data_IF_093887172477
#
_entry.id   IF_093887172477
#
_cell.length_a   1.000
_cell.length_b   1.000
_cell.length_c   1.000
_cell.angle_alpha   90.00
_cell.angle_beta   90.00
_cell.angle_gamma   90.00
#
_symmetry.space_group_name_H-M   'P 1'
#
loop_
_entity.id
_entity.type
_entity.pdbx_description
1 polymer ?
#
# COMPACT_ATOMS: atom_id res chain seq x y z
N UNK A 1 9.50 16.02 -5.14
CA UNK A 1 7.91 16.60 -5.11
C UNK A 1 7.73 16.69 -3.52
N UNK A 2 7.62 17.40 -2.93
CA UNK A 2 7.05 17.68 -1.73
C UNK A 2 5.49 17.01 -1.43
N UNK A 3 5.73 16.39 -0.78
CA UNK A 3 4.09 15.51 -0.18
C UNK A 3 3.26 16.52 0.12
N UNK A 4 1.78 16.61 -0.52
CA UNK A 4 0.92 17.30 0.08
C UNK A 4 0.50 16.96 2.16
N UNK A 5 1.19 15.57 2.23
CA UNK A 5 1.32 15.39 3.68
C UNK A 5 2.37 14.35 4.01
N UNK A 6 2.79 14.10 5.13
CA UNK A 6 3.75 13.65 5.69
C UNK A 6 3.48 12.53 6.77
N UNK A 7 3.57 11.63 7.13
CA UNK A 7 3.54 10.45 7.85
C UNK A 7 4.76 10.37 8.53
N UNK A 8 4.76 11.04 10.10
CA UNK A 8 6.44 10.67 10.69
C UNK A 8 6.16 10.53 12.24
N UNK A 9 7.09 10.21 12.94
CA UNK A 9 6.44 10.17 14.33
C UNK A 9 6.52 12.02 14.84
N UNK A 10 5.61 11.90 15.68
CA UNK A 10 5.04 12.78 16.79
C UNK A 10 6.10 13.40 17.75
N UNK A 11 6.08 14.39 17.33
CA UNK A 11 7.13 15.05 18.62
C UNK A 11 6.29 15.88 20.36
N UNK A 12 6.53 14.46 20.66
CA UNK A 12 5.09 14.86 21.76
C UNK A 12 5.98 15.58 22.88
N UNK A 13 7.02 16.48 22.78
CA UNK A 13 7.79 17.39 23.29
C UNK A 13 7.83 18.61 22.68
N UNK A 14 7.39 18.76 21.52
CA UNK A 14 6.67 19.84 21.10
C UNK A 14 5.25 20.31 21.55
N UNK A 15 5.12 21.52 21.84
CA UNK A 15 4.05 22.22 22.40
C UNK A 15 2.86 22.00 21.38
N UNK A 16 3.13 22.68 19.76
CA UNK A 16 2.13 22.67 18.72
C UNK A 16 1.46 21.22 18.72
N UNK A 17 2.08 20.20 18.52
CA UNK A 17 2.07 18.67 18.04
C UNK A 17 1.65 18.19 19.08
N UNK A 18 1.74 18.27 20.36
CA UNK A 18 1.12 17.58 21.61
C UNK A 18 -0.34 18.24 21.51
N UNK A 19 -0.59 19.78 21.45
CA UNK A 19 -2.05 19.86 21.21
C UNK A 19 -3.24 19.79 20.14
N UNK A 20 -2.23 19.23 19.38
CA UNK A 20 -2.66 19.09 17.88
C UNK A 20 -3.35 17.50 18.68
N UNK A 21 -2.44 16.85 19.00
CA UNK A 21 -2.63 15.20 19.22
C UNK A 21 -3.59 15.23 20.28
N UNK A 22 -3.90 16.51 21.39
CA UNK A 22 -4.68 16.09 22.31
C UNK A 22 -6.35 16.86 21.38
N UNK A 23 -6.20 17.74 20.85
CA UNK A 23 -7.18 18.46 19.90
C UNK A 23 -8.09 17.18 19.21
N UNK A 24 -6.87 16.78 17.90
CA UNK A 24 -8.04 15.58 17.37
C UNK A 24 -8.32 14.16 18.03
N UNK A 25 -7.53 13.59 18.92
CA UNK A 25 -7.83 13.42 19.84
C UNK A 25 -9.57 12.84 20.59
N UNK A 26 -9.46 14.02 21.08
CA UNK A 26 -10.53 14.35 22.24
C UNK A 26 -11.83 14.73 21.09
N UNK A 27 -11.70 15.37 19.59
CA UNK A 27 -12.51 15.34 18.88
C UNK A 27 -13.14 13.97 18.31
N UNK A 28 -12.33 13.62 18.02
CA UNK A 28 -12.33 11.99 17.62
C UNK A 28 -13.07 10.91 18.48
N UNK A 29 -12.54 11.13 20.09
CA UNK A 29 -13.48 10.41 20.77
C UNK A 29 -14.74 10.74 21.14
N UNK A 30 -15.10 11.89 20.88
CA UNK A 30 -16.41 12.73 21.24
C UNK A 30 -17.37 12.01 20.29
N UNK A 31 -16.85 11.88 18.96
CA UNK A 31 -17.97 11.19 17.87
C UNK A 31 -18.08 9.71 18.23
N UNK A 32 -15.99 9.13 18.55
CA UNK A 32 -16.73 7.56 18.64
C UNK A 32 -17.43 7.00 19.84
N UNK A 33 -17.46 7.78 20.60
CA UNK A 33 -18.69 7.57 22.31
C UNK A 33 -20.02 7.64 21.31
N UNK A 34 -20.42 8.55 20.85
CA UNK A 34 -21.69 9.20 19.66
C UNK A 34 -22.18 7.40 19.00
N UNK A 35 -21.25 6.84 18.57
CA UNK A 35 -20.94 6.27 17.43
C UNK A 35 -21.52 4.72 18.13
N UNK A 36 -20.47 4.03 19.15
CA UNK A 36 -20.41 3.10 20.31
C UNK A 36 -21.47 2.88 21.14
N UNK A 37 -22.44 4.08 21.11
CA UNK A 37 -23.54 4.48 22.34
C UNK A 37 -22.55 3.96 24.06
N UNK A 38 -21.63 4.27 24.27
CA UNK A 38 -20.69 3.69 25.37
C UNK A 38 -20.12 5.23 25.91
N UNK A 39 -20.89 5.59 26.89
CA UNK A 39 -20.36 7.22 26.97
C UNK A 39 -18.83 7.45 28.20
N UNK A 40 -18.58 5.58 29.06
CA UNK A 40 -17.70 5.19 29.78
C UNK A 40 -16.16 4.68 28.94
N UNK A 41 -16.55 5.38 27.79
CA UNK A 41 -15.49 5.04 26.37
C UNK A 41 -14.14 5.11 27.07
N UNK A 42 -12.90 4.56 27.35
CA UNK A 42 -11.64 5.68 28.40
C UNK A 42 -10.88 6.76 27.17
N UNK A 43 -10.59 7.86 27.74
CA UNK A 43 -9.58 8.50 26.75
C UNK A 43 -8.19 8.21 27.10
N UNK A 44 -7.50 8.33 25.56
CA UNK A 44 -6.44 8.04 25.43
C UNK A 44 -5.57 8.96 26.50
N UNK A 45 -5.55 9.87 26.40
CA UNK A 45 -4.89 11.24 27.08
C UNK A 45 -6.09 12.25 27.49
N UNK A 46 -6.49 11.87 28.65
CA UNK A 46 -7.18 13.26 29.29
C UNK A 46 -7.02 14.96 29.20
N UNK A 47 -5.85 15.27 28.82
CA UNK A 47 -5.22 16.57 29.03
C UNK A 47 -3.81 16.69 28.60
N UNK A 48 -2.88 18.00 28.62
CA UNK A 48 -1.67 17.80 27.71
C UNK A 48 -1.11 17.38 29.16
N UNK A 49 -0.78 17.05 29.88
CA UNK A 49 0.25 16.66 30.89
C UNK A 49 0.28 15.18 30.23
N UNK A 50 -0.69 14.26 29.99
CA UNK A 50 -0.58 13.16 30.13
C UNK A 50 -0.32 12.72 27.81
N UNK A 51 -0.33 13.74 27.35
CA UNK A 51 0.41 13.43 26.04
C UNK A 51 1.98 13.57 26.26
N UNK A 52 2.28 14.58 27.14
CA UNK A 52 3.70 15.02 27.24
C UNK A 52 4.66 13.65 28.15
N UNK A 53 3.56 13.22 29.03
CA UNK A 53 3.73 12.13 29.59
C UNK A 53 3.85 10.72 28.97
N UNK A 54 3.25 10.68 27.57
CA UNK A 54 3.34 9.28 26.95
C UNK A 54 4.88 8.86 26.05
N UNK A 55 5.58 7.18 26.56
CA UNK A 55 6.21 6.62 26.36
C UNK A 55 6.30 5.60 25.04
N UNK A 56 5.09 5.76 24.60
CA UNK A 56 4.94 5.03 23.50
C UNK A 56 5.00 5.89 22.43
N UNK A 57 5.17 4.81 21.30
CA UNK A 57 5.83 5.73 20.49
C UNK A 57 4.31 5.92 19.26
N UNK A 58 4.28 7.57 18.46
CA UNK A 58 3.26 8.01 17.78
C UNK A 58 3.91 8.75 16.67
N UNK A 59 2.98 7.49 15.99
CA UNK A 59 2.92 7.99 14.73
C UNK A 59 1.77 9.25 13.99
N UNK A 60 2.00 10.52 13.72
CA UNK A 60 1.32 11.33 13.58
C UNK A 60 0.90 11.54 11.85
N UNK A 61 0.38 11.73 11.48
CA UNK A 61 -0.15 11.63 9.40
C UNK A 61 -0.40 13.85 9.89
N UNK A 62 0.22 14.29 9.20
CA UNK A 62 0.04 15.90 8.74
C UNK A 62 -0.33 16.35 7.54
N UNK A 63 -0.68 17.53 7.36
CA UNK A 63 -1.17 18.11 6.58
C UNK A 63 -0.71 19.41 6.29
N UNK A 64 0.59 19.40 5.55
CA UNK A 64 1.46 20.71 5.60
C UNK A 64 1.81 20.53 7.84
N UNK A 65 0.84 22.09 8.30
CA UNK A 65 1.52 21.69 9.64
C UNK A 65 0.26 21.09 10.82
N UNK A 66 -0.82 20.89 10.08
CA UNK A 66 -2.12 20.08 10.33
C UNK A 66 -2.18 18.89 10.62
N UNK A 67 -2.25 18.19 11.91
CA UNK A 67 -2.35 16.89 12.08
C UNK A 67 -3.61 16.21 12.17
N UNK A 68 -3.84 15.89 10.69
CA UNK A 68 -4.83 15.01 10.10
C UNK A 68 -5.57 13.80 11.36
N UNK A 69 -4.44 12.89 11.60
CA UNK A 69 -4.61 11.81 12.94
C UNK A 69 -3.27 11.49 13.52
N UNK A 70 -3.54 10.14 14.03
CA UNK A 70 -2.53 9.64 15.06
C UNK A 70 -2.52 7.67 15.36
N UNK A 71 -1.64 7.64 15.49
CA UNK A 71 -1.95 6.08 15.84
C UNK A 71 -0.50 5.65 17.16
N UNK A 72 -1.61 5.56 18.08
CA UNK A 72 -0.23 5.57 19.21
C UNK A 72 0.13 3.72 19.66
N UNK A 73 1.82 3.39 19.45
CA UNK A 73 1.79 2.00 19.31
C UNK A 73 3.13 1.89 20.84
N UNK A 74 2.50 0.41 21.09
CA UNK A 74 3.24 -0.41 22.27
C UNK A 74 3.85 -1.30 21.41
N UNK A 75 4.92 -1.62 22.62
CA UNK A 75 6.10 -2.76 22.05
C UNK A 75 5.20 -4.17 23.30
N UNK A 76 4.83 -5.37 22.66
CA UNK A 76 4.58 -5.84 23.17
C UNK A 76 5.93 -7.02 23.79
N UNK A 77 5.88 -7.53 24.92
CA UNK A 77 6.83 -8.43 25.44
C UNK A 77 7.36 -9.32 24.60
N UNK A 78 6.79 -9.77 23.49
CA UNK A 78 7.18 -10.87 22.28
C UNK A 78 8.31 -10.47 20.96
N UNK A 79 7.96 -9.17 21.13
CA UNK A 79 8.99 -8.13 20.43
C UNK A 79 7.81 -7.86 19.32
N UNK A 80 6.55 -8.33 19.48
CA UNK A 80 5.63 -7.16 18.30
C UNK A 80 5.10 -6.33 18.47
N UNK A 81 4.21 -5.37 18.41
CA UNK A 81 3.71 -4.37 18.68
C UNK A 81 2.21 -4.48 18.54
N UNK A 82 1.67 -3.24 19.79
CA UNK A 82 -0.01 -3.23 20.04
C UNK A 82 -0.17 -1.45 19.42
N UNK A 83 -1.38 -1.71 18.62
CA UNK A 83 -1.99 -0.49 18.43
C UNK A 83 -2.96 0.06 19.28
N UNK A 84 -2.13 0.74 20.37
CA UNK A 84 -3.28 1.48 21.16
C UNK A 84 -3.99 1.82 20.81
N UNK A 85 -4.04 2.66 20.04
CA UNK A 85 -5.42 3.63 19.55
C UNK A 85 -4.40 4.44 17.86
N UNK A 86 -6.17 4.29 17.05
CA UNK A 86 -5.78 4.66 15.72
C UNK A 86 -6.89 5.84 16.10
N UNK A 87 -6.26 7.02 15.64
CA UNK A 87 -7.09 8.10 15.75
C UNK A 87 -7.18 8.80 14.38
N UNK A 88 -8.39 9.47 13.62
CA UNK A 88 -8.25 10.20 12.68
C UNK A 88 -9.43 11.48 13.09
N UNK A 89 -9.01 12.52 12.55
CA UNK A 89 -9.48 13.97 12.91
C UNK A 89 -10.78 13.61 12.18
N UNK A 90 -12.02 13.84 12.84
CA UNK A 90 -13.91 13.66 12.38
C UNK A 90 -13.28 14.75 11.03
N UNK A 91 -13.13 15.54 10.92
CA UNK A 91 -13.63 16.00 9.46
C UNK A 91 -12.80 15.49 8.03
N UNK A 92 -11.82 15.17 8.73
CA UNK A 92 -11.00 14.12 7.32
C UNK A 92 -11.23 12.76 7.47
N UNK A 93 -12.02 12.07 7.80
CA UNK A 93 -12.68 10.50 7.79
C UNK A 93 -12.68 10.12 6.58
N UNK A 94 -12.75 8.72 6.32
CA UNK A 94 -12.50 8.30 4.66
C UNK A 94 -11.53 9.01 3.89
N UNK A 95 -10.74 9.76 4.56
CA UNK A 95 -9.54 10.08 3.18
C UNK A 95 -8.71 9.32 2.89
N UNK A 96 -8.75 8.31 3.72
CA UNK A 96 -7.59 7.27 3.69
C UNK A 96 -6.08 7.71 4.89
N UNK A 97 -6.61 8.74 6.15
CA UNK A 97 -5.39 8.96 6.98
C UNK A 97 -5.25 7.94 7.73
N UNK A 98 -6.30 7.10 8.33
CA UNK A 98 -6.05 6.02 9.05
C UNK A 98 -5.38 4.54 8.40
N UNK A 99 -5.39 4.75 7.30
CA UNK A 99 -4.64 3.44 6.33
C UNK A 99 -3.39 3.64 6.15
N UNK A 100 -2.64 5.15 6.18
CA UNK A 100 -1.48 5.84 5.99
C UNK A 100 -0.85 5.30 7.36
N UNK A 101 -1.46 6.01 8.37
CA UNK A 101 -0.87 5.79 10.05
C UNK A 101 -0.69 4.07 9.54
N UNK A 102 -1.14 3.26 9.37
CA UNK A 102 -1.18 1.72 9.80
C UNK A 102 -0.12 1.34 8.96
N UNK A 103 -0.45 1.81 7.46
CA UNK A 103 1.00 1.38 7.00
C UNK A 103 2.58 1.49 7.16
N UNK A 104 2.51 2.87 8.43
CA UNK A 104 3.84 3.15 8.73
C UNK A 104 3.85 2.68 9.99
N UNK A 105 2.86 2.18 10.73
CA UNK A 105 2.97 1.42 12.17
C UNK A 105 3.65 0.27 11.64
N UNK A 106 2.90 -0.18 10.82
CA UNK A 106 3.16 -1.96 10.49
C UNK A 106 4.42 -2.26 9.47
N UNK A 107 5.57 -1.12 9.20
CA UNK A 107 6.21 -0.62 8.46
C UNK A 107 7.57 -1.90 9.39
N UNK A 108 8.00 -3.15 8.86
CA UNK A 108 8.96 -3.66 9.63
C UNK A 108 8.48 -4.58 10.67
N UNK A 109 6.69 -4.25 11.03
CA UNK A 109 6.84 -5.60 12.07
C UNK A 109 6.15 -6.64 11.44
N UNK A 110 6.37 -7.91 11.98
CA UNK A 110 5.77 -8.97 11.91
C UNK A 110 5.03 -9.66 12.55
N UNK A 111 4.65 -8.76 13.66
CA UNK A 111 3.42 -9.21 14.56
C UNK A 111 2.89 -7.80 14.83
N UNK A 112 1.34 -7.59 15.00
CA UNK A 112 1.09 -6.77 15.41
C UNK A 112 -0.38 -7.25 15.98
N UNK A 113 -0.70 -6.39 17.23
CA UNK A 113 -2.24 -6.43 17.51
C UNK A 113 -3.42 -5.33 17.96
N UNK A 114 -4.57 -5.88 17.45
CA UNK A 114 -5.26 -4.08 18.00
C UNK A 114 -6.61 -5.32 19.08
N UNK A 115 -6.73 -4.21 19.36
CA UNK A 115 -8.34 -4.25 20.18
C UNK A 115 -9.52 -3.13 20.14
N UNK A 116 -10.38 -3.42 19.65
CA UNK A 116 -11.50 -2.46 19.21
C UNK A 116 -12.87 -3.36 19.19
N UNK A 117 -13.88 -2.35 19.71
CA UNK A 117 -14.58 -2.61 19.75
C UNK A 117 -15.88 -3.40 18.83
N UNK A 118 -17.04 -4.60 18.88
CA UNK A 118 -16.98 -4.98 17.57
C UNK A 118 -18.30 -4.36 16.47
N UNK A 119 -19.12 -3.12 17.49
CA UNK A 119 -19.79 -2.14 17.33
C UNK A 119 -18.94 -0.98 16.24
N UNK A 120 -17.53 -1.07 16.23
CA UNK A 120 -16.54 0.32 15.57
C UNK A 120 -16.53 -0.51 14.40
N UNK A 121 -17.48 -0.62 13.13
CA UNK A 121 -17.47 -1.13 11.73
C UNK A 121 -16.47 -0.10 11.06
N UNK A 122 -15.68 1.35 11.24
CA UNK A 122 -15.01 1.82 10.36
C UNK A 122 -13.78 1.30 11.02
N UNK A 123 -13.41 1.27 12.08
CA UNK A 123 -12.04 0.76 12.97
C UNK A 123 -12.13 -0.91 11.88
N UNK A 124 -12.46 -1.41 12.50
CA UNK A 124 -12.64 -2.80 11.62
C UNK A 124 -12.73 -3.59 10.16
N UNK A 125 -13.35 -2.32 9.40
CA UNK A 125 -12.73 -2.38 8.05
C UNK A 125 -11.27 -1.68 7.62
N UNK A 126 -10.75 -0.82 8.52
CA UNK A 126 -9.62 -0.01 8.34
C UNK A 126 -8.54 -1.26 8.03
N UNK A 127 -8.59 -2.02 9.54
CA UNK A 127 -7.71 -3.07 10.21
C UNK A 127 -7.72 -4.35 9.11
N UNK A 128 -8.94 -4.88 8.95
CA UNK A 128 -9.31 -5.74 7.43
C UNK A 128 -8.52 -5.53 6.42
N UNK A 129 -8.62 -3.79 5.87
CA UNK A 129 -7.84 -3.61 4.53
C UNK A 129 -6.64 -3.64 4.65
N UNK A 130 -5.98 -3.15 6.01
CA UNK A 130 -4.18 -3.65 6.76
C UNK A 130 -4.21 -4.84 6.78
N UNK A 131 -4.78 -6.21 6.67
CA UNK A 131 -4.34 -7.39 6.67
C UNK A 131 -4.43 -7.64 8.01
N UNK A 132 -4.87 -7.28 8.80
CA UNK A 132 -6.13 -7.81 10.48
C UNK A 132 -6.86 -8.95 10.10
N UNK A 133 -7.27 -9.54 10.77
CA UNK A 133 -7.79 -10.83 11.23
C UNK A 133 -8.25 -10.83 12.73
N UNK A 134 -9.44 -11.18 12.99
CA UNK A 134 -9.82 -11.34 14.17
C UNK A 134 -9.70 -13.00 15.04
N UNK A 135 -9.05 -12.24 15.87
CA UNK A 135 -8.45 -13.71 16.59
C UNK A 135 -8.69 -14.00 18.03
N UNK A 136 -9.60 -12.95 18.41
CA UNK A 136 -10.50 -13.74 19.97
C UNK A 136 -11.66 -12.63 19.91
N UNK A 137 -12.64 -12.08 20.40
CA UNK A 137 -13.83 -12.12 21.44
C UNK A 137 -13.97 -12.19 22.91
N UNK A 138 -14.28 -11.14 23.22
CA UNK A 138 -14.78 -11.19 24.71
C UNK A 138 -15.79 -10.06 25.19
N UNK A 139 -16.40 -9.58 26.13
CA UNK A 139 -16.82 -8.81 26.96
C UNK A 139 -16.66 -8.38 27.84
N UNK A 140 -16.59 -6.50 27.96
CA UNK A 140 -16.08 -6.40 29.27
C UNK A 140 -17.18 -6.17 30.42
N UNK A 141 -16.63 -5.71 31.66
CA UNK A 141 -17.86 -6.38 32.42
C UNK A 141 -19.31 -5.30 32.56
N UNK A 142 -19.10 -4.67 31.60
CA UNK A 142 -20.28 -3.75 31.53
C UNK A 142 -21.16 -4.07 30.61
N UNK A 143 -21.08 -5.24 29.28
CA UNK A 143 -21.66 -5.48 28.31
C UNK A 143 -21.03 -5.54 26.73
N UNK A 144 -19.61 -3.87 26.79
CA UNK A 144 -19.22 -3.88 25.56
C UNK A 144 -18.10 -5.34 24.62
N UNK A 145 -18.63 -5.53 23.77
CA UNK A 145 -18.25 -6.78 23.20
C UNK A 145 -16.59 -5.96 22.22
N UNK A 146 -15.75 -6.69 22.63
CA UNK A 146 -14.30 -5.96 22.55
C UNK A 146 -13.79 -7.13 20.96
N UNK A 147 -13.15 -7.52 19.94
CA UNK A 147 -12.37 -7.94 19.01
C UNK A 147 -10.98 -7.42 19.52
N UNK A 148 -9.73 -8.35 19.46
CA UNK A 148 -8.77 -8.54 19.31
C UNK A 148 -8.50 -9.13 17.93
N UNK A 149 -8.35 -8.04 17.02
CA UNK A 149 -7.35 -8.54 15.61
C UNK A 149 -5.88 -8.58 15.63
N UNK A 150 -5.43 -9.88 14.62
CA UNK A 150 -4.00 -9.88 14.92
C UNK A 150 -3.65 -9.60 13.16
N UNK A 151 -2.43 -8.35 13.15
CA UNK A 151 -2.18 -8.56 11.87
C UNK A 151 -1.38 -9.53 11.74
N UNK A 152 -2.00 -10.12 10.76
CA UNK A 152 -0.99 -11.36 9.90
C UNK A 152 -0.44 -11.16 8.35
N UNK A 153 0.87 -10.48 8.09
CA UNK A 153 0.90 -10.07 6.62
C UNK A 153 0.48 -11.39 6.25
N UNK A 154 0.05 -10.83 4.62
CA UNK A 154 -0.01 -12.16 3.82
C UNK A 154 1.33 -12.65 3.79
N UNK A 155 1.53 -13.90 3.47
CA UNK A 155 2.61 -14.80 3.45
C UNK A 155 2.99 -14.22 2.24
N UNK A 156 4.45 -14.16 1.65
CA UNK A 156 4.39 -14.06 0.32
C UNK A 156 3.76 -15.08 -0.99
N UNK A 157 3.88 -15.07 -2.14
CA UNK A 157 3.21 -16.11 -2.60
C UNK A 157 4.25 -16.83 -3.30
N UNK A 158 3.81 -18.53 -3.13
CA UNK A 158 4.95 -19.11 -3.60
C UNK A 158 4.58 -19.58 -5.39
N UNK A 159 5.45 -18.72 -6.27
CA UNK A 159 6.25 -18.57 -7.00
C UNK A 159 6.90 -19.62 -8.05
N UNK A 160 6.66 -20.13 -8.94
CA UNK A 160 7.60 -21.08 -9.77
C UNK A 160 7.34 -19.92 -11.84
N UNK A 161 8.24 -19.87 -12.29
CA UNK A 161 8.67 -19.55 -13.31
C UNK A 161 8.36 -20.96 -14.77
N UNK A 162 7.70 -20.62 -15.36
CA UNK A 162 7.97 -21.87 -16.34
C UNK A 162 8.31 -21.69 -17.84
N UNK A 163 8.39 -22.71 -18.29
CA UNK A 163 9.57 -22.85 -19.07
C UNK A 163 8.41 -22.02 -20.28
N UNK A 164 7.21 -21.60 -20.41
CA UNK A 164 6.48 -20.56 -21.45
C UNK A 164 6.50 -19.45 -21.04
N UNK A 165 7.24 -18.90 -19.68
CA UNK A 165 7.64 -17.39 -19.22
C UNK A 165 6.15 -17.01 -18.20
N UNK A 166 5.23 -18.15 -17.68
CA UNK A 166 4.11 -17.58 -17.45
C UNK A 166 4.21 -18.53 -15.72
N UNK A 167 4.02 -17.82 -14.63
CA UNK A 167 4.33 -17.59 -13.68
C UNK A 167 2.90 -18.83 -12.87
N UNK A 168 3.07 -19.81 -12.16
CA UNK A 168 2.48 -20.72 -11.21
C UNK A 168 2.24 -19.79 -9.87
N UNK A 169 1.20 -19.48 -9.18
CA UNK A 169 1.29 -18.86 -8.14
C UNK A 169 0.45 -17.41 -8.21
N UNK A 170 0.98 -16.71 -9.58
CA UNK A 170 -0.29 -15.92 -10.80
C UNK A 170 -1.76 -16.29 -11.42
N UNK A 171 -2.63 -15.16 -10.72
CA UNK A 171 -3.65 -15.44 -11.66
C UNK A 171 -3.75 -14.58 -13.08
N UNK A 172 -3.46 -16.18 -14.01
CA UNK A 172 -2.93 -15.73 -15.67
C UNK A 172 -4.23 -15.16 -16.18
N UNK A 173 -4.38 -13.63 -17.36
CA UNK A 173 -5.07 -13.75 -17.49
C UNK A 173 -4.66 -12.79 -18.87
N UNK A 174 -4.50 -13.72 -19.90
CA UNK A 174 -3.76 -13.37 -21.21
C UNK A 174 -3.86 -12.17 -22.08
N UNK A 175 -3.20 -10.64 -21.73
CA UNK A 175 -3.20 -9.88 -22.72
C UNK A 175 -2.74 -9.99 -24.18
N UNK A 176 -4.04 -9.67 -25.32
CA UNK A 176 -3.20 -9.62 -26.88
C UNK A 176 -2.44 -8.29 -26.76
N UNK A 177 -1.80 -7.31 -26.17
CA UNK A 177 -1.20 -6.28 -25.74
C UNK A 177 0.44 -6.64 -25.35
N UNK A 178 0.73 -7.48 -26.69
CA UNK A 178 2.34 -7.71 -26.76
C UNK A 178 2.74 -8.23 -27.64
N UNK A 179 4.03 -8.44 -28.07
CA UNK A 179 5.16 -8.56 -29.08
C UNK A 179 6.28 -9.51 -28.87
N UNK A 180 6.59 -9.40 -29.60
CA UNK A 180 8.30 -10.03 -29.37
C UNK A 180 9.65 -9.21 -29.10
N UNK A 181 10.33 -9.96 -28.22
CA UNK A 181 11.38 -8.69 -27.92
C UNK A 181 12.37 -8.68 -29.35
N UNK A 182 12.93 -7.35 -28.91
CA UNK A 182 13.85 -7.11 -29.98
C UNK A 182 15.52 -8.61 -29.56
N UNK A 183 15.79 -9.14 -30.88
CA UNK A 183 16.90 -9.87 -30.39
C UNK A 183 18.14 -9.68 -29.79
N UNK A 184 17.93 -10.59 -28.84
CA UNK A 184 19.22 -10.31 -28.11
C UNK A 184 19.04 -9.65 -26.63
N UNK A 185 17.77 -8.70 -26.76
CA UNK A 185 17.04 -8.38 -24.93
C UNK A 185 16.45 -9.18 -24.31
N UNK A 186 17.39 -9.45 -23.58
CA UNK A 186 17.07 -10.15 -21.96
C UNK A 186 15.91 -9.53 -21.32
N UNK A 187 15.24 -9.74 -20.31
CA UNK A 187 14.83 -8.35 -19.23
C UNK A 187 15.86 -8.66 -18.30
N UNK A 188 16.58 -7.39 -18.35
CA UNK A 188 17.66 -6.55 -17.10
C UNK A 188 17.00 -6.12 -15.99
N UNK A 189 16.08 -5.27 -16.22
CA UNK A 189 15.27 -4.03 -15.68
C UNK A 189 13.79 -4.31 -15.25
N UNK A 190 14.05 -4.45 -14.16
CA UNK A 190 12.47 -4.71 -13.27
C UNK A 190 11.73 -2.68 -13.17
N UNK A 191 10.35 -2.73 -14.07
CA UNK A 191 9.76 -0.89 -14.04
C UNK A 191 8.85 -1.41 -12.86
N UNK A 192 9.16 -0.96 -11.98
CA UNK A 192 7.40 -0.47 -11.38
C UNK A 192 6.92 0.72 -11.36
N UNK A 193 5.37 0.72 -11.57
CA UNK A 193 4.52 0.98 -11.77
C UNK A 193 3.61 1.30 -10.81
N UNK A 194 2.95 2.30 -10.47
CA UNK A 194 1.28 1.94 -10.24
C UNK A 194 0.42 2.90 -11.09
N UNK A 195 -0.79 2.07 -10.09
CA UNK A 195 -2.53 1.70 -11.55
C UNK A 195 -3.51 2.05 -10.68
N UNK A 196 -4.63 2.40 -10.43
CA UNK A 196 -6.05 2.68 -9.95
C UNK A 196 -6.90 2.81 -10.77
N UNK A 197 -7.85 1.75 -11.52
CA UNK A 197 -8.88 2.17 -12.18
C UNK A 197 -10.15 1.62 -11.39
N UNK A 198 -11.17 2.21 -11.40
CA UNK A 198 -10.83 4.50 -11.60
C UNK A 198 -10.04 4.28 -11.17
N UNK A 199 -9.47 5.54 -11.11
CA UNK A 199 -8.40 6.35 -10.16
C UNK A 199 -9.07 6.36 -8.90
N UNK A 200 -7.48 5.80 -7.90
CA UNK A 200 -8.03 6.06 -6.37
C UNK A 200 -8.98 5.18 -6.01
N UNK A 201 -9.49 3.98 -6.66
CA UNK A 201 -10.23 3.35 -6.13
C UNK A 201 -9.73 1.89 -6.90
N UNK A 202 -9.61 0.67 -5.60
CA UNK A 202 -8.65 -0.39 -5.84
C UNK A 202 -9.74 -1.86 -5.52
N UNK A 203 -9.53 -3.17 -5.88
CA UNK A 203 -10.60 -4.22 -5.78
C UNK A 203 -11.09 -4.50 -7.06
N UNK A 204 -11.29 -3.56 -7.75
CA UNK A 204 -12.33 -3.14 -9.32
C UNK A 204 -11.45 -4.34 -10.13
N UNK A 205 -12.32 -4.50 -11.35
CA UNK A 205 -11.95 -5.69 -12.79
C UNK A 205 -11.16 -4.45 -13.40
N UNK A 206 -10.92 -2.89 -13.38
CA UNK A 206 -10.99 -1.91 -14.44
C UNK A 206 -9.40 -1.95 -15.12
N UNK A 207 -8.60 -2.84 -14.39
CA UNK A 207 -7.00 -2.73 -14.80
C UNK A 207 -6.86 -3.98 -15.46
N UNK A 208 -7.22 -5.10 -14.92
CA UNK A 208 -7.64 -6.50 -16.21
C UNK A 208 -7.97 -5.80 -17.15
N UNK A 209 -9.80 -5.38 -16.94
CA UNK A 209 -10.39 -4.97 -18.42
C UNK A 209 -9.40 -3.97 -19.30
N UNK A 210 -8.91 -3.11 -19.00
CA UNK A 210 -7.99 -2.33 -19.50
C UNK A 210 -6.86 -2.96 -20.64
N UNK A 211 -5.78 -4.10 -19.91
CA UNK A 211 -4.50 -4.42 -20.12
C UNK A 211 -5.30 -6.04 -20.90
N UNK A 212 -6.56 -5.97 -20.59
CA UNK A 212 -7.10 -7.24 -21.87
C UNK A 212 -7.91 -6.52 -22.95
N UNK A 213 -8.00 -5.34 -23.16
CA UNK A 213 -8.95 -4.58 -24.46
C UNK A 213 -10.63 -5.02 -24.34
N UNK A 214 -10.95 -5.25 -22.63
CA UNK A 214 -12.22 -5.14 -22.50
C UNK A 214 -13.13 -3.91 -21.38
N UNK A 215 -12.41 -3.07 -21.19
CA UNK A 215 -12.53 -1.78 -20.40
C UNK A 215 -13.78 -1.27 -21.12
N UNK A 216 -15.22 -1.22 -20.76
CA UNK A 216 -16.38 -0.86 -20.90
C UNK A 216 -16.48 0.48 -20.54
N UNK A 217 -16.46 1.50 -21.63
CA UNK A 217 -16.25 3.13 -21.42
C UNK A 217 -17.72 3.56 -20.56
N UNK A 218 -18.70 2.93 -20.59
CA UNK A 218 -20.05 3.48 -19.85
C UNK A 218 -19.81 2.95 -18.34
N UNK A 219 -18.69 2.05 -18.15
CA UNK A 219 -18.85 1.90 -16.52
C UNK A 219 -18.23 3.01 -15.30
N UNK A 220 -17.32 3.39 -15.89
CA UNK A 220 -17.32 5.19 -15.63
C UNK A 220 -16.61 6.21 -16.50
N UNK A 221 -16.87 7.38 -16.27
CA UNK A 221 -16.29 8.88 -17.00
C UNK A 221 -15.15 8.57 -17.45
N UNK A 222 -14.20 8.29 -16.84
CA UNK A 222 -12.65 8.22 -16.73
C UNK A 222 -12.13 6.90 -17.82
N UNK A 223 -12.95 5.97 -17.78
CA UNK A 223 -12.57 4.99 -18.87
C UNK A 223 -13.04 5.48 -20.49
N UNK A 224 -13.65 6.63 -20.28
CA UNK A 224 -14.51 7.18 -21.94
C UNK A 224 -12.91 7.33 -22.51
N UNK A 225 -12.18 7.87 -21.78
CA UNK A 225 -10.17 8.48 -22.28
C UNK A 225 -9.58 7.25 -23.19
N UNK A 226 -9.92 6.56 -21.88
CA UNK A 226 -8.10 5.26 -21.91
C UNK A 226 -8.97 4.04 -22.57
N UNK A 227 -10.43 3.43 -22.88
CA UNK A 227 -10.78 2.36 -23.35
C UNK A 227 -10.09 1.60 -24.72
N UNK A 228 -9.78 3.07 -25.51
CA UNK A 228 -9.23 2.59 -26.89
C UNK A 228 -7.56 2.22 -26.72
N UNK A 229 -6.54 2.29 -25.23
CA UNK A 229 -5.54 2.54 -25.40
C UNK A 229 -5.09 1.33 -25.28
N UNK A 230 -3.83 0.33 -26.04
CA UNK A 230 -3.14 -0.81 -26.31
C UNK A 230 -2.02 -0.79 -25.45
N UNK A 231 -2.21 -1.27 -24.45
CA UNK A 231 -1.27 -1.06 -22.91
C UNK A 231 -1.56 -2.50 -22.15
N UNK A 232 -0.36 -2.89 -21.68
CA UNK A 232 -0.27 -4.03 -20.69
C UNK A 232 0.93 -4.00 -19.88
N UNK A 233 1.11 -5.06 -18.92
CA UNK A 233 2.24 -5.24 -17.97
C UNK A 233 2.29 -6.64 -17.99
N UNK A 234 3.73 -7.29 -16.83
CA UNK A 234 3.81 -8.20 -16.97
C UNK A 234 2.97 -8.47 -16.17
N UNK A 235 3.26 -8.03 -14.55
CA UNK A 235 2.70 -8.25 -13.31
C UNK A 235 1.69 -6.95 -12.89
N UNK A 236 0.67 -7.37 -12.02
CA UNK A 236 -0.35 -6.25 -11.58
C UNK A 236 -0.17 -7.20 -9.99
N UNK A 237 -0.06 -6.24 -9.13
CA UNK A 237 -0.15 -6.91 -7.42
C UNK A 237 -1.10 -5.66 -7.04
N UNK A 238 -2.26 -6.45 -6.21
CA UNK A 238 -2.93 -5.56 -5.77
C UNK A 238 -2.71 -5.65 -4.39
N UNK A 239 -3.84 -4.86 -3.50
CA UNK A 239 -3.37 -4.30 -2.58
C UNK A 239 -3.52 -5.25 -1.44
N UNK A 240 -3.88 -6.48 -1.22
CA UNK A 240 -3.60 -7.51 -0.79
C UNK A 240 -2.57 -8.58 -0.83
N UNK A 241 -2.03 -8.31 -2.02
CA UNK A 241 -0.57 -9.03 -2.56
C UNK A 241 -0.98 -9.87 -3.61
N UNK A 242 -2.51 -10.16 -4.03
CA UNK A 242 -2.84 -10.97 -5.65
C UNK A 242 -2.02 -10.17 -6.14
N UNK A 243 -1.30 -11.79 -6.56
CA UNK A 243 -0.26 -11.41 -8.21
C UNK A 243 -1.11 -12.10 -9.66
N UNK A 244 -1.19 -10.77 -10.33
CA UNK A 244 -2.06 -11.25 -11.43
C UNK A 244 -0.86 -11.60 -12.59
N UNK A 245 -1.08 -12.03 -13.01
CA UNK A 245 0.18 -12.07 -15.00
C UNK A 245 -0.96 -11.72 -16.11
N UNK A 246 -0.10 -11.09 -16.75
CA UNK A 246 -0.61 -10.52 -18.62
C UNK A 246 0.05 -11.01 -19.35
N UNK A 247 1.17 -10.98 -19.37
CA UNK A 247 2.29 -11.26 -20.65
C UNK A 247 3.06 -12.30 -20.12
N UNK A 248 3.87 -13.25 -20.79
CA UNK A 248 4.47 -14.33 -20.77
C UNK A 248 6.19 -13.74 -20.41
N UNK A 249 6.95 -13.35 -19.65
CA UNK A 249 8.28 -13.02 -19.32
C UNK A 249 9.26 -12.95 -20.38
N UNK A 250 9.12 -13.46 -21.36
CA UNK A 250 9.79 -14.00 -22.72
C UNK A 250 9.34 -13.02 -23.58
N UNK A 251 8.19 -12.48 -23.46
CA UNK A 251 7.17 -11.81 -24.58
C UNK A 251 7.28 -10.10 -23.87
N UNK A 252 7.23 -8.79 -25.01
CA UNK A 252 7.17 -7.67 -24.34
C UNK A 252 6.07 -7.51 -24.39
N UNK A 253 5.69 -6.81 -22.96
CA UNK A 253 4.28 -5.74 -22.21
C UNK A 253 4.59 -4.71 -22.96
N UNK A 254 3.86 -3.58 -23.22
CA UNK A 254 3.74 -2.45 -23.41
C UNK A 254 3.03 -1.15 -22.21
N UNK A 255 4.22 -1.35 -21.24
CA UNK A 255 4.23 -0.48 -20.30
C UNK A 255 4.89 0.73 -19.85
N UNK A 256 6.30 0.89 -20.50
CA UNK A 256 7.32 2.17 -20.21
C UNK A 256 6.95 2.92 -21.18
N UNK A 257 6.27 2.73 -22.88
CA UNK A 257 6.31 3.85 -23.80
C UNK A 257 7.59 4.44 -24.36
N UNK A 258 7.29 5.16 -24.75
CA UNK A 258 8.65 6.42 -24.59
C UNK A 258 9.63 6.70 -23.25
N UNK A 259 10.88 6.03 -23.20
CA UNK A 259 11.55 5.63 -22.02
C UNK A 259 13.20 5.61 -22.40
N UNK A 260 13.65 5.73 -21.30
CA UNK A 260 14.95 5.72 -21.35
C UNK A 260 16.61 5.19 -20.41
N UNK A 261 16.85 4.37 -20.29
CA UNK A 261 17.19 3.83 -18.89
C UNK A 261 19.08 4.00 -18.86
N UNK A 262 19.73 4.28 -18.35
CA UNK A 262 20.93 4.84 -18.28
C UNK A 262 21.67 5.02 -20.01
N UNK A 263 21.16 5.98 -20.63
CA UNK A 263 21.08 6.02 -22.04
C UNK A 263 20.75 4.77 -22.99
N UNK A 264 20.07 3.62 -22.78
CA UNK A 264 19.49 2.76 -23.69
C UNK A 264 17.78 2.78 -23.47
N UNK A 265 17.74 3.63 -24.86
CA UNK A 265 15.87 3.88 -25.03
C UNK A 265 15.18 2.77 -25.19
N UNK A 266 13.83 2.56 -25.02
CA UNK A 266 12.76 1.76 -25.76
C UNK A 266 12.81 0.60 -23.94
N UNK A 267 12.47 1.08 -23.18
CA UNK A 267 12.98 -0.04 -22.11
C UNK A 267 11.83 -1.18 -21.91
N UNK A 268 10.77 -1.40 -23.00
CA UNK A 268 10.02 -2.17 -23.01
C UNK A 268 10.82 -3.61 -23.53
N UNK A 269 11.85 -3.35 -24.07
CA UNK A 269 12.93 -4.63 -24.72
C UNK A 269 13.00 -5.22 -23.88
N UNK A 270 13.94 -4.52 -22.79
CA UNK A 270 14.68 -5.63 -22.18
C UNK A 270 14.29 -5.24 -20.36
N UNK A 271 13.00 -4.91 -20.62
CA UNK A 271 12.31 -5.13 -18.78
C UNK A 271 11.04 -5.68 -19.06
N UNK A 272 11.38 -6.22 -17.47
CA UNK A 272 9.54 -6.63 -17.02
C UNK A 272 8.96 -5.35 -15.84
N UNK A 273 7.78 -5.07 -16.66
CA UNK A 273 7.18 -4.15 -16.11
C UNK A 273 6.23 -4.92 -14.78
N UNK A 274 5.77 -3.99 -13.97
CA UNK A 274 5.13 -4.37 -12.73
C UNK A 274 4.44 -3.65 -12.09
N UNK A 275 2.93 -3.54 -11.97
CA UNK A 275 2.27 -2.62 -11.48
C UNK A 275 1.62 -2.94 -10.04
N UNK A 276 1.59 -1.84 -9.42
CA UNK A 276 1.31 -2.00 -7.82
C UNK A 276 0.22 -1.44 -7.89
N UNK A 277 -0.96 -1.96 -7.49
CA UNK A 277 -2.51 -1.57 -6.93
C UNK A 277 -2.21 -0.26 -6.49
N UNK A 278 -2.61 1.17 -6.81
CA UNK A 278 -2.43 2.35 -5.95
C UNK A 278 -2.42 3.44 -6.70
N UNK A 279 -1.86 4.55 -5.81
CA UNK A 279 -1.40 6.00 -6.72
C UNK A 279 -0.44 6.36 -5.80
N UNK A 280 0.50 8.00 -6.90
CA UNK A 280 1.53 8.54 -6.34
C UNK A 280 1.29 9.39 -4.84
N UNK A 281 0.05 9.66 -3.77
CA UNK A 281 -0.55 9.69 -2.85
C UNK A 281 -0.60 9.19 -1.67
N UNK A 282 -0.38 8.16 -1.73
CA UNK A 282 -0.38 6.90 -0.73
C UNK A 282 -0.13 5.94 -0.53
N UNK A 283 1.49 5.74 0.87
CA UNK A 283 1.78 3.98 0.91
C UNK A 283 1.19 2.94 0.23
N UNK A 284 2.12 1.72 -0.47
CA UNK A 284 1.79 0.69 -0.71
C UNK A 284 2.07 -0.40 0.00
N UNK A 285 1.30 -1.19 0.40
CA UNK A 285 1.04 -1.97 1.01
C UNK A 285 1.76 -3.47 1.66
N UNK A 286 2.00 -3.82 3.19
CA UNK A 286 3.60 -4.85 3.28
C UNK A 286 3.13 -5.97 2.56
N UNK A 287 2.06 -6.19 1.97
CA UNK A 287 1.74 -7.73 1.33
C UNK A 287 2.02 -7.38 0.17
N UNK A 288 1.73 -6.23 -0.64
CA UNK A 288 2.43 -5.65 -2.33
C UNK A 288 3.71 -5.57 -1.98
N UNK A 289 4.69 -4.91 -1.37
CA UNK A 289 6.43 -5.16 -1.22
C UNK A 289 6.26 -6.68 -0.79
N UNK A 290 5.98 -7.34 -0.03
CA UNK A 290 6.52 -8.77 -0.22
C UNK A 290 5.78 -9.93 -1.68
N UNK A 291 5.06 -9.48 -2.13
CA UNK A 291 4.64 -10.39 -3.41
C UNK A 291 5.44 -9.88 -4.01
N UNK A 292 6.19 -8.65 -4.27
CA UNK A 292 7.13 -7.64 -4.94
C UNK A 292 8.48 -8.96 -4.74
N UNK A 293 9.11 -8.41 -4.16
CA UNK A 293 10.00 -9.31 -3.54
C UNK A 293 10.09 -10.81 -3.83
N UNK A 294 9.14 -11.20 -3.65
CA UNK A 294 8.87 -12.71 -4.34
C UNK A 294 8.89 -13.07 -5.69
N UNK A 295 8.25 -12.16 -5.99
CA UNK A 295 8.55 -12.15 -7.72
C UNK A 295 9.37 -11.69 -8.03
N UNK A 296 10.69 -10.87 -7.85
CA UNK A 296 11.94 -10.25 -7.77
C UNK A 296 12.92 -11.37 -7.69
N UNK A 297 12.51 -11.79 -6.99
CA UNK A 297 13.22 -13.33 -6.08
C UNK A 297 13.27 -14.49 -7.23
N UNK A 298 11.85 -14.79 -7.79
CA UNK A 298 11.85 -15.97 -8.57
C UNK A 298 12.19 -15.07 -9.66
N UNK A 299 11.92 -13.88 -10.65
CA UNK A 299 12.63 -13.75 -11.75
C UNK A 299 13.52 -13.49 -11.89
N UNK A 300 14.84 -13.20 -11.20
CA UNK A 300 15.79 -13.52 -10.92
C UNK A 300 16.94 -14.95 -10.99
N UNK A 301 15.91 -15.97 -10.89
CA UNK A 301 16.56 -17.48 -11.09
C UNK A 301 16.55 -18.08 -12.62
N UNK A 302 15.75 -17.03 -13.17
CA UNK A 302 16.23 -17.42 -14.39
C UNK A 302 15.93 -16.27 -15.87
N UNK A 303 16.24 -15.13 -15.11
CA UNK A 303 16.60 -13.80 -15.90
C UNK A 303 17.65 -13.19 -15.37
N UNK A 304 18.51 -12.52 -16.08
CA UNK A 304 19.33 -11.73 -15.75
C UNK A 304 19.11 -10.62 -15.26
N UNK A 305 17.97 -10.49 -14.45
CA UNK A 305 17.42 -9.19 -13.76
C UNK A 305 18.59 -8.71 -12.72
N UNK A 306 18.91 -7.37 -12.79
CA UNK A 306 20.20 -6.91 -12.26
C UNK A 306 19.73 -5.59 -11.53
N UNK A 307 18.69 -4.77 -12.30
CA UNK A 307 18.36 -3.52 -11.92
C UNK A 307 16.83 -3.30 -11.54
N UNK A 308 16.32 -2.37 -10.82
CA UNK A 308 14.95 -2.34 -10.86
C UNK A 308 15.08 -0.47 -11.02
N UNK A 309 14.01 -0.12 -11.90
CA UNK A 309 13.45 1.65 -11.86
C UNK A 309 11.99 2.17 -11.23
N UNK A 310 11.87 3.40 -11.02
CA UNK A 310 10.39 3.23 -11.29
C UNK A 310 9.89 4.00 -12.41
N UNK A 311 8.47 4.19 -12.89
CA UNK A 311 7.94 4.82 -14.27
C UNK A 311 8.78 6.22 -14.28
N UNK A 312 8.81 6.88 -13.23
CA UNK A 312 9.57 8.21 -13.19
C UNK A 312 11.13 8.38 -13.34
N UNK A 313 11.65 7.34 -12.86
CA UNK A 313 13.41 7.05 -13.38
C UNK A 313 13.39 7.00 -15.32
N UNK A 314 12.65 6.32 -15.55
CA UNK A 314 12.76 5.59 -17.25
C UNK A 314 12.01 7.15 -17.95
N UNK A 315 11.18 7.69 -17.71
CA UNK A 315 10.30 8.62 -18.34
C UNK A 315 10.47 10.00 -17.58
N UNK A 316 11.48 10.84 -17.22
CA UNK A 316 11.25 11.53 -16.41
C UNK A 316 10.26 12.81 -17.07
N UNK A 317 9.59 13.82 -16.57
CA UNK A 317 8.84 14.90 -16.74
C UNK A 317 7.33 14.49 -17.63
N UNK A 318 7.57 13.35 -17.71
CA UNK A 318 6.06 12.61 -18.53
C UNK A 318 5.29 11.50 -17.51
N UNK A 319 6.13 11.11 -16.53
CA UNK A 319 5.67 9.64 -15.53
C UNK A 319 6.47 10.48 -14.48
N UNK A 320 5.03 10.27 -13.06
CA UNK A 320 5.30 10.89 -12.19
C UNK A 320 5.04 8.98 -11.43
N UNK A 321 4.58 7.99 -11.66
CA UNK A 321 4.56 6.66 -11.11
C UNK A 321 5.91 5.65 -11.09
N UNK A 322 6.18 5.13 -10.06
CA UNK A 322 5.13 4.77 -8.44
C UNK A 322 5.09 5.86 -7.42
N UNK A 323 5.48 6.72 -8.14
CA UNK A 323 5.70 8.54 -6.50
C UNK A 323 6.64 8.00 -5.93
N UNK A 324 6.43 8.99 -4.85
CA UNK A 324 7.19 9.44 -3.79
C UNK A 324 7.11 8.34 -2.66
N UNK A 325 5.48 7.93 -2.41
CA UNK A 325 5.20 6.52 -1.34
C UNK A 325 5.71 5.19 -1.80
N UNK A 326 6.72 5.22 -3.08
CA UNK A 326 6.87 3.81 -2.90
C UNK A 326 8.39 3.67 -2.32
N UNK A 327 8.70 3.14 -0.97
CA UNK A 327 10.05 2.89 -0.47
C UNK A 327 10.82 2.27 -1.02
N UNK A 328 11.63 3.05 -2.21
CA UNK A 328 12.71 2.33 -2.83
C UNK A 328 13.90 1.55 -2.11
N UNK A 329 13.77 2.31 -0.74
CA UNK A 329 15.39 1.60 0.07
C UNK A 329 15.12 0.42 0.60
N UNK A 330 13.35 0.01 0.82
CA UNK A 330 12.99 -1.12 1.02
C UNK A 330 13.13 -2.02 0.13
N UNK A 331 12.65 -1.60 -1.22
CA UNK A 331 12.04 -2.12 -2.11
C UNK A 331 13.68 -3.00 -2.58
N UNK A 332 14.44 -2.46 -2.66
CA UNK A 332 16.56 -2.52 -3.38
C UNK A 332 16.57 -3.70 -2.43
N UNK A 333 16.47 -3.66 -0.80
CA UNK A 333 16.68 -4.39 0.11
C UNK A 333 15.85 -5.90 -0.07
N UNK A 334 14.73 -5.87 -0.36
CA UNK A 334 14.14 -7.09 -0.28
C UNK A 334 14.27 -8.07 -1.73
N UNK A 335 14.09 -6.71 -2.83
CA UNK A 335 14.32 -6.62 -4.48
C UNK A 335 15.91 -7.74 -4.60
N UNK A 336 16.70 -7.02 -3.77
CA UNK A 336 17.90 -7.36 -4.03
C UNK A 336 18.42 -6.91 -5.46
N UNK A 337 18.15 -5.82 -6.42
CA UNK A 337 18.20 -5.33 -7.33
C UNK A 337 18.67 -3.92 -7.07
N UNK A 338 19.78 -3.39 -7.79
CA UNK A 338 20.02 -2.17 -7.72
C UNK A 338 19.20 -0.53 -8.61
N UNK A 339 19.24 0.25 -8.16
CA UNK A 339 18.99 1.39 -8.99
C UNK A 339 20.02 1.70 -9.79
#
# INVERSE_FOLDING_TARGET
MQLPFEVRELNQGDEDEARQALQVQLASHRLEVKWLNYPDLPLLWPDLAAVHACRERIWGAFEGKALRGLVVVSRRPDGGIHLDRTVVDPDHLAQGWGYRLLNRALQGETSCSVDTAEVNRAAIALYHKAGFVQTQRWCTTDGLALWRLEYRPAEPPALALDEDGWLKGALQLPSPNCDERSPGCAPELLVVHNISLPPYRYGGPGVEQLFTNRLDPAEHPYYQGIHQLRVSSHFFIRRDGQLLQFVPVGQRAWHAGVSSWRGREKCNDFSIGVELEGCDFEPFSEAQYRALAALSAELRRHLPLSAMAGHEHIAPDRKTDPGPWFDWTRAQADCRLAM
#
